data_IF_294282337014
#
_entry.id   IF_294282337014
#
_cell.length_a   1.000
_cell.length_b   1.000
_cell.length_c   1.000
_cell.angle_alpha   90.00
_cell.angle_beta   90.00
_cell.angle_gamma   90.00
#
_symmetry.space_group_name_H-M   'P 1'
#
loop_
_entity.id
_entity.type
_entity.pdbx_description
1 polymer ?
#
# COMPACT_ATOMS: atom_id res chain seq x y z
N UNK A 1 -24.17 -20.12 23.05
CA UNK A 1 -25.19 -19.12 22.79
C UNK A 1 -25.25 -18.84 21.43
N UNK A 2 -24.28 -18.55 20.84
CA UNK A 2 -24.23 -18.25 19.07
C UNK A 2 -24.94 -19.82 18.38
N UNK A 3 -24.64 -20.90 18.40
CA UNK A 3 -25.17 -21.73 17.58
C UNK A 3 -26.93 -21.76 18.15
N UNK A 4 -27.28 -21.26 19.50
CA UNK A 4 -28.80 -21.12 19.41
C UNK A 4 -29.15 -20.03 18.92
N UNK A 5 -28.43 -19.05 19.08
CA UNK A 5 -28.94 -17.71 17.84
C UNK A 5 -29.50 -18.00 16.27
N UNK A 6 -27.94 -18.98 16.25
CA UNK A 6 -28.22 -19.32 14.53
C UNK A 6 -29.40 -20.18 14.28
N UNK A 7 -29.91 -21.34 15.39
CA UNK A 7 -30.84 -21.78 14.62
C UNK A 7 -31.68 -21.29 14.78
N UNK A 8 -32.38 -20.27 15.87
CA UNK A 8 -33.22 -19.70 15.93
C UNK A 8 -33.74 -18.49 15.24
N UNK A 9 -32.39 -17.99 14.32
CA UNK A 9 -32.67 -17.25 13.12
C UNK A 9 -33.31 -17.97 11.62
N UNK A 10 -32.32 -19.54 12.05
CA UNK A 10 -32.55 -20.23 9.88
C UNK A 10 -34.08 -21.19 10.75
N UNK A 11 -34.40 -20.80 11.82
CA UNK A 11 -35.49 -22.16 11.55
C UNK A 11 -37.43 -20.75 11.77
N UNK A 12 -37.20 -19.77 12.57
CA UNK A 12 -38.20 -18.39 12.42
C UNK A 12 -38.51 -18.11 11.10
N UNK A 13 -37.14 -17.51 10.36
CA UNK A 13 -37.32 -16.37 9.05
C UNK A 13 -36.80 -17.45 8.12
N UNK A 14 -38.29 -18.00 7.86
CA UNK A 14 -38.64 -18.81 6.74
C UNK A 14 -39.67 -18.63 5.55
N UNK A 15 -39.87 -18.69 4.25
CA UNK A 15 -40.85 -18.73 3.85
C UNK A 15 -42.53 -19.88 4.01
N UNK A 16 -41.81 -20.51 4.58
CA UNK A 16 -43.22 -21.32 5.33
C UNK A 16 -43.47 -20.63 6.84
N UNK A 17 -42.62 -19.95 7.42
CA UNK A 17 -42.87 -18.72 8.48
C UNK A 17 -43.97 -17.70 8.15
N UNK A 18 -44.00 -17.60 6.67
CA UNK A 18 -44.46 -16.04 6.21
C UNK A 18 -43.60 -14.88 5.33
N UNK A 19 -42.13 -15.47 5.91
CA UNK A 19 -41.30 -14.30 5.22
C UNK A 19 -41.42 -14.29 3.90
N UNK A 20 -40.80 -13.88 2.75
CA UNK A 20 -40.09 -13.31 1.73
C UNK A 20 -39.26 -14.42 1.07
N UNK A 21 -38.36 -14.54 1.87
CA UNK A 21 -37.34 -15.48 1.64
C UNK A 21 -36.82 -16.16 3.14
N UNK A 22 -36.12 -17.41 2.91
CA UNK A 22 -35.24 -17.72 4.03
C UNK A 22 -33.95 -17.42 4.37
N UNK A 23 -34.12 -16.70 5.55
CA UNK A 23 -32.79 -16.01 5.92
C UNK A 23 -31.49 -17.24 6.33
N UNK A 24 -30.31 -16.84 5.88
CA UNK A 24 -29.45 -17.53 6.63
C UNK A 24 -28.25 -16.98 7.49
N UNK A 25 -27.57 -17.61 7.93
CA UNK A 25 -26.07 -17.18 8.96
C UNK A 25 -25.04 -17.15 8.05
N UNK A 26 -24.42 -16.17 7.39
CA UNK A 26 -23.11 -15.93 6.59
C UNK A 26 -22.33 -15.94 7.22
N UNK A 27 -22.23 -15.66 8.61
CA UNK A 27 -21.09 -15.39 9.42
C UNK A 27 -21.27 -15.22 10.79
N UNK A 28 -20.79 -15.67 11.86
CA UNK A 28 -20.36 -15.29 13.34
C UNK A 28 -19.13 -14.97 13.69
N UNK A 29 -18.62 -14.35 14.43
CA UNK A 29 -17.81 -14.36 15.44
C UNK A 29 -18.18 -13.83 17.06
N UNK A 30 -18.00 -14.93 17.69
CA UNK A 30 -17.63 -15.14 18.95
C UNK A 30 -19.33 -14.47 19.71
N UNK A 31 -19.03 -13.09 19.67
CA UNK A 31 -20.27 -12.32 20.08
C UNK A 31 -21.60 -11.63 18.88
N UNK A 32 -21.04 -11.68 17.47
CA UNK A 32 -21.85 -11.49 16.41
C UNK A 32 -22.46 -12.56 15.83
N UNK A 33 -23.29 -12.34 14.87
CA UNK A 33 -23.79 -12.89 13.88
C UNK A 33 -24.51 -11.93 12.44
N UNK A 34 -24.14 -12.58 11.48
CA UNK A 34 -24.44 -12.09 10.49
C UNK A 34 -25.53 -12.82 9.85
N UNK A 35 -26.33 -11.91 9.15
CA UNK A 35 -27.77 -12.89 8.76
C UNK A 35 -28.21 -12.27 7.56
N UNK A 36 -28.49 -12.94 6.29
CA UNK A 36 -28.71 -12.53 4.92
C UNK A 36 -30.08 -12.93 4.94
N UNK A 37 -31.11 -12.16 4.83
CA UNK A 37 -32.51 -11.86 4.60
C UNK A 37 -33.22 -11.85 3.56
N UNK A 38 -32.50 -12.22 2.61
CA UNK A 38 -32.49 -12.21 0.93
C UNK A 38 -33.17 -10.72 0.53
N UNK A 39 -33.88 -10.01 1.37
CA UNK A 39 -34.92 -9.00 0.74
C UNK A 39 -33.58 -7.65 -0.39
N UNK A 40 -34.13 -7.00 -0.74
CA UNK A 40 -34.16 -6.04 -1.60
C UNK A 40 -33.38 -4.28 -1.07
N UNK A 41 -34.20 -3.68 0.36
CA UNK A 41 -33.81 -2.81 0.59
C UNK A 41 -33.16 -3.12 2.06
N UNK A 42 -32.57 -2.09 2.38
CA UNK A 42 -31.54 -1.90 3.73
C UNK A 42 -32.64 -1.57 4.52
N UNK A 43 -34.07 -0.80 4.45
CA UNK A 43 -34.47 -0.44 5.53
C UNK A 43 -35.51 -1.70 6.07
N UNK A 44 -35.95 -2.50 4.86
CA UNK A 44 -36.74 -4.10 5.32
C UNK A 44 -35.42 -4.98 6.45
N UNK A 45 -34.15 -4.67 5.89
CA UNK A 45 -33.26 -5.62 6.11
C UNK A 45 -32.78 -5.57 8.05
N UNK A 46 -33.20 -3.89 8.03
CA UNK A 46 -33.27 -2.99 9.08
C UNK A 46 -34.20 -3.81 10.52
N UNK A 47 -35.42 -3.36 9.96
CA UNK A 47 -36.70 -3.50 10.54
C UNK A 47 -36.60 -5.86 10.74
N UNK A 48 -35.94 -5.98 9.87
CA UNK A 48 -36.28 -7.82 10.39
C UNK A 48 -34.93 -7.95 11.44
N UNK A 49 -33.72 -7.19 10.93
CA UNK A 49 -32.71 -7.82 12.33
C UNK A 49 -33.18 -7.19 13.45
N UNK A 50 -33.86 -5.83 14.01
CA UNK A 50 -34.96 -5.72 14.99
C UNK A 50 -35.18 -6.68 15.35
N UNK A 51 -36.47 -6.80 15.02
CA UNK A 51 -37.32 -8.16 14.84
C UNK A 51 -36.40 -9.45 15.36
N UNK A 52 -35.74 -10.26 14.80
CA UNK A 52 -34.56 -10.80 14.91
C UNK A 52 -34.14 -11.08 16.72
N UNK A 53 -33.42 -9.51 16.76
CA UNK A 53 -33.11 -9.31 17.87
C UNK A 53 -33.96 -9.64 19.00
N UNK A 54 -34.95 -8.57 18.81
CA UNK A 54 -36.09 -9.07 20.04
C UNK A 54 -36.63 -9.97 20.44
N UNK A 55 -36.59 -11.04 19.21
CA UNK A 55 -37.04 -12.40 19.75
C UNK A 55 -36.25 -13.52 20.03
N UNK A 56 -35.17 -13.19 19.78
CA UNK A 56 -33.74 -14.34 20.16
C UNK A 56 -33.44 -13.60 21.46
N UNK A 57 -33.60 -12.20 21.80
CA UNK A 57 -33.46 -11.63 22.65
C UNK A 57 -34.25 -12.47 24.30
N UNK A 58 -35.80 -13.29 23.84
CA UNK A 58 -36.40 -13.10 24.85
C UNK A 58 -36.60 -14.74 24.83
N UNK A 59 -35.34 -15.63 24.21
CA UNK A 59 -34.96 -16.89 24.57
C UNK A 59 -34.05 -17.50 25.49
N UNK A 60 -33.53 -16.14 26.24
CA UNK A 60 -32.55 -15.99 26.85
C UNK A 60 -32.53 -15.26 28.36
N UNK A 61 -32.13 -15.98 29.70
CA UNK A 61 -32.55 -15.29 30.79
C UNK A 61 -31.59 -14.19 30.94
N UNK A 62 -32.45 -13.04 31.68
CA UNK A 62 -32.38 -11.90 31.92
C UNK A 62 -30.47 -11.77 32.78
N UNK A 63 -29.95 -10.75 32.37
CA UNK A 63 -30.12 -9.92 32.00
C UNK A 63 -29.50 -9.72 30.18
N UNK A 64 -28.97 -11.35 29.44
CA UNK A 64 -28.65 -11.36 28.30
C UNK A 64 -29.66 -10.63 27.17
N UNK A 65 -29.22 -9.70 26.25
CA UNK A 65 -29.85 -9.24 25.13
C UNK A 65 -29.10 -8.86 24.17
N UNK A 66 -29.83 -9.32 23.27
CA UNK A 66 -29.16 -9.64 21.68
C UNK A 66 -29.73 -7.91 21.04
N UNK A 67 -28.63 -7.13 20.55
CA UNK A 67 -29.13 -6.08 20.39
C UNK A 67 -28.86 -5.93 18.02
N UNK A 68 -29.60 -5.19 17.14
CA UNK A 68 -29.84 -5.72 16.20
C UNK A 68 -28.83 -3.95 16.12
N UNK A 69 -27.41 -3.95 15.59
CA UNK A 69 -26.41 -2.86 15.49
C UNK A 69 -26.47 -2.49 13.78
N UNK A 70 -26.66 -3.06 12.71
CA UNK A 70 -26.26 -2.78 12.04
C UNK A 70 -26.31 -3.48 10.47
N UNK A 71 -26.56 -2.72 9.26
CA UNK A 71 -26.52 -3.81 8.21
C UNK A 71 -25.52 -3.57 7.09
N UNK A 72 -24.91 -4.36 6.40
CA UNK A 72 -23.86 -4.20 5.31
C UNK A 72 -24.41 -4.53 4.28
N UNK A 73 -24.18 -3.17 3.27
CA UNK A 73 -24.54 -3.53 1.81
C UNK A 73 -23.99 -2.19 1.04
N UNK A 74 -22.99 -2.49 0.17
CA UNK A 74 -22.77 -3.91 -0.04
C UNK A 74 -21.84 -4.87 1.10
N UNK A 75 -21.85 -6.18 0.89
CA UNK A 75 -21.05 -7.05 1.58
C UNK A 75 -19.93 -7.65 1.25
N UNK A 76 -19.09 -7.72 1.64
CA UNK A 76 -17.20 -8.62 0.99
C UNK A 76 -16.82 -9.39 2.24
N UNK A 77 -17.17 -10.41 2.16
CA UNK A 77 -16.57 -11.43 2.95
C UNK A 77 -15.44 -12.18 2.32
N UNK A 78 -14.06 -12.47 3.12
CA UNK A 78 -13.23 -12.53 2.71
C UNK A 78 -12.93 -13.98 2.66
N UNK A 79 -12.84 -14.30 4.40
CA UNK A 79 -12.47 -15.37 5.38
C UNK A 79 -12.35 -14.87 6.93
N UNK A 80 -12.26 -15.51 7.57
CA UNK A 80 -12.95 -15.40 9.26
C UNK A 80 -11.72 -14.55 9.39
N UNK A 81 -12.07 -13.52 10.24
CA UNK A 81 -11.96 -12.40 10.80
C UNK A 81 -11.45 -10.91 9.77
N UNK A 82 -11.83 -11.51 7.98
CA UNK A 82 -11.56 -10.42 7.40
C UNK A 82 -12.26 -10.37 6.21
N UNK A 83 -13.15 -9.45 6.60
CA UNK A 83 -14.07 -8.71 5.45
C UNK A 83 -14.34 -7.39 5.44
N UNK A 84 -14.83 -6.80 3.93
CA UNK A 84 -15.49 -5.38 4.21
C UNK A 84 -16.69 -5.18 3.35
N UNK A 85 -17.28 -3.94 3.82
CA UNK A 85 -18.27 -3.75 3.79
C UNK A 85 -19.09 -2.07 3.96
N UNK A 86 -20.06 -1.56 3.12
CA UNK A 86 -20.88 -0.35 3.48
C UNK A 86 -21.65 -0.44 4.99
N UNK A 87 -21.12 0.45 5.73
CA UNK A 87 -21.71 0.36 7.32
C UNK A 87 -23.13 1.24 7.23
N UNK A 88 -24.31 0.55 7.65
CA UNK A 88 -25.50 1.45 7.72
C UNK A 88 -26.29 1.15 8.93
N UNK A 89 -26.27 2.18 9.61
CA UNK A 89 -26.75 2.88 10.76
C UNK A 89 -28.25 2.88 10.47
N UNK A 90 -28.95 3.86 9.83
CA UNK A 90 -29.73 3.97 8.90
C UNK A 90 -30.47 3.80 7.86
N UNK A 91 -31.68 4.02 6.59
CA UNK A 91 -31.93 3.55 5.38
C UNK A 91 -31.12 4.17 4.44
N UNK A 92 -30.91 5.39 4.87
CA UNK A 92 -30.97 6.63 3.53
C UNK A 92 -29.72 6.48 3.18
N UNK A 93 -28.67 6.66 3.79
CA UNK A 93 -27.19 6.72 3.74
C UNK A 93 -26.31 5.57 4.46
N UNK A 94 -24.99 5.15 3.69
CA UNK A 94 -24.11 4.86 4.58
C UNK A 94 -23.48 5.49 5.55
N UNK A 95 -22.43 4.79 6.43
CA UNK A 95 -21.82 5.99 7.61
C UNK A 95 -20.15 5.94 7.02
N UNK A 96 -20.09 4.81 6.54
CA UNK A 96 -18.55 4.95 6.22
C UNK A 96 -18.06 3.15 5.53
N UNK A 97 -17.31 3.14 4.70
CA UNK A 97 -16.36 2.12 4.35
C UNK A 97 -15.76 1.28 5.83
N UNK A 98 -16.69 0.09 6.22
CA UNK A 98 -16.04 -0.47 7.42
C UNK A 98 -14.93 -1.71 6.51
N UNK A 99 -14.02 -1.94 7.29
CA UNK A 99 -13.20 -2.67 7.01
C UNK A 99 -12.29 -3.99 7.64
N UNK A 100 -12.03 -5.03 8.65
CA UNK A 100 -11.89 -6.22 9.30
C UNK A 100 -10.83 -7.06 8.82
N UNK A 101 -9.80 -6.58 9.68
CA UNK A 101 -8.48 -7.95 9.46
C UNK A 101 -7.96 -7.75 7.71
N UNK A 102 -8.70 -6.92 6.98
CA UNK A 102 -7.70 -6.27 6.19
C UNK A 102 -6.54 -5.65 5.82
N UNK A 103 -5.65 -5.36 4.53
CA UNK A 103 -4.62 -5.18 4.57
C UNK A 103 -4.31 -3.87 5.15
N UNK A 104 -5.25 -2.89 5.11
CA UNK A 104 -5.54 -1.25 5.37
C UNK A 104 -5.62 -1.00 6.78
N UNK A 105 -6.18 -1.63 7.89
CA UNK A 105 -5.97 -1.65 8.93
C UNK A 105 -4.54 -2.21 9.76
N UNK A 106 -3.44 -3.30 8.95
CA UNK A 106 -2.99 -4.17 9.21
C UNK A 106 -1.86 -2.70 9.39
N UNK A 107 -0.52 -3.06 10.26
CA UNK A 107 0.93 -2.32 10.10
C UNK A 107 2.18 -2.64 9.63
N UNK A 108 1.94 -4.00 9.09
CA UNK A 108 2.86 -4.68 8.86
C UNK A 108 3.18 -4.68 7.14
N UNK A 109 2.12 -4.37 6.62
CA UNK A 109 2.14 -4.05 5.21
C UNK A 109 3.02 -2.46 4.46
N UNK A 110 3.78 -2.34 3.46
CA UNK A 110 3.86 -1.29 3.21
C UNK A 110 2.60 -0.29 2.24
N UNK A 111 2.72 0.79 2.74
CA UNK A 111 1.57 1.85 2.22
C UNK A 111 1.31 2.14 0.85
N UNK A 112 2.19 1.82 -0.10
CA UNK A 112 1.30 1.47 -1.77
C UNK A 112 0.31 0.05 -1.14
N UNK A 113 0.64 -0.96 -0.64
CA UNK A 113 -0.64 -2.14 -0.59
C UNK A 113 -1.84 -1.72 0.16
N UNK A 114 -1.71 -0.70 1.21
CA UNK A 114 -2.71 -0.02 1.84
C UNK A 114 -4.06 0.68 1.02
N UNK A 115 -3.09 1.69 0.34
CA UNK A 115 -3.85 2.34 -0.58
C UNK A 115 -4.45 1.58 -2.03
N UNK A 116 -3.40 0.94 -2.55
CA UNK A 116 -4.18 0.17 -3.50
C UNK A 116 -5.40 -0.78 -3.30
N UNK A 117 -5.44 -1.40 -1.96
CA UNK A 117 -6.62 -1.61 -1.81
C UNK A 117 -7.83 -1.64 -1.26
N UNK A 118 -7.66 -0.01 -0.14
CA UNK A 118 -8.70 0.98 -0.16
C UNK A 118 -9.19 1.44 -1.37
N UNK A 119 -8.67 2.26 -2.35
CA UNK A 119 -9.34 2.63 -3.58
C UNK A 119 -9.92 0.99 -4.55
N UNK A 120 -9.11 0.11 -4.58
CA UNK A 120 -10.07 -1.07 -5.07
C UNK A 120 -10.97 -1.02 -4.45
N UNK A 121 -11.37 -1.14 -3.07
CA UNK A 121 -12.51 -1.41 -1.98
C UNK A 121 -13.75 -0.02 -2.62
N UNK A 122 -13.03 0.78 -2.67
CA UNK A 122 -13.84 2.27 -2.65
C UNK A 122 -14.61 1.85 -4.16
N UNK A 123 -13.41 1.63 -5.20
CA UNK A 123 -14.19 1.65 -6.34
C UNK A 123 -15.41 0.56 -6.72
N UNK A 124 -15.06 -0.99 -5.65
CA UNK A 124 -16.15 -1.61 -5.84
C UNK A 124 -16.85 -1.82 -5.43
N UNK A 125 -17.10 -1.39 -3.80
CA UNK A 125 -18.32 -1.09 -2.97
C UNK A 125 -19.04 0.15 -2.92
N UNK A 126 -18.42 1.29 -3.60
CA UNK A 126 -19.17 2.68 -3.31
C UNK A 126 -19.52 2.73 -4.85
N UNK A 127 -18.70 3.09 -6.15
CA UNK A 127 -18.50 3.37 -7.01
C UNK A 127 -18.93 2.46 -7.98
N UNK A 128 -19.16 1.15 -7.08
CA UNK A 128 -19.49 -0.35 -8.75
C UNK A 128 -18.96 -0.08 -9.37
N UNK A 129 -17.60 0.10 -9.91
CA UNK A 129 -16.78 0.09 -10.78
C UNK A 129 -15.63 -1.11 -11.06
N UNK A 130 -16.04 -2.41 -10.78
CA UNK A 130 -15.21 -3.71 -10.93
C UNK A 130 -13.79 -2.99 -12.07
N UNK A 131 -14.27 -2.90 -13.77
CA UNK A 131 -13.25 -2.70 -14.59
C UNK A 131 -12.45 -1.13 -13.88
N UNK A 132 -12.76 -0.47 -13.65
CA UNK A 132 -12.13 0.66 -13.21
C UNK A 132 -11.20 0.26 -11.66
N UNK A 133 -11.31 -0.83 -11.21
CA UNK A 133 -10.81 -0.92 -10.20
C UNK A 133 -9.49 -1.60 -10.46
N UNK A 134 -9.96 -2.69 -11.92
CA UNK A 134 -8.73 -3.31 -12.61
C UNK A 134 -8.12 -2.64 -12.71
N UNK A 135 -8.47 -1.79 -13.86
CA UNK A 135 -7.42 -0.47 -13.96
C UNK A 135 -6.45 0.24 -13.85
N UNK A 136 -6.97 0.62 -12.79
CA UNK A 136 -6.71 1.16 -11.33
C UNK A 136 -5.13 0.05 -11.14
N UNK A 137 -5.09 -1.22 -10.66
CA UNK A 137 -4.95 -1.95 -10.09
C UNK A 137 -3.23 -2.56 -11.65
N UNK A 138 -3.91 -2.15 -12.70
CA UNK A 138 -2.75 -2.32 -13.63
C UNK A 138 -1.73 -1.02 -13.68
N UNK A 139 -2.46 0.00 -13.99
CA UNK A 139 -1.33 0.91 -13.90
C UNK A 139 -0.52 1.06 -12.33
N UNK A 140 -1.06 0.66 -11.27
CA UNK A 140 0.08 0.43 -10.41
C UNK A 140 1.11 -0.21 -10.27
N UNK A 141 0.50 -1.51 -10.60
CA UNK A 141 1.97 -2.58 -11.32
C UNK A 141 2.56 -2.37 -12.07
N UNK A 142 2.08 -1.59 -13.16
CA UNK A 142 2.88 -1.23 -14.36
C UNK A 142 4.06 0.04 -13.32
N UNK A 143 3.26 1.17 -12.63
CA UNK A 143 4.31 2.46 -12.43
C UNK A 143 5.71 1.38 -11.23
N UNK A 144 5.05 0.45 -10.52
CA UNK A 144 6.00 0.00 -9.68
C UNK A 144 7.16 -1.11 -10.19
N UNK A 145 7.06 -1.54 -11.78
CA UNK A 145 7.74 -2.06 -12.58
C UNK A 145 8.40 -1.64 -12.86
N UNK A 146 8.41 -0.20 -13.41
CA UNK A 146 8.49 1.11 -14.25
C UNK A 146 9.89 1.69 -13.65
N UNK A 147 9.57 1.49 -11.72
CA UNK A 147 10.33 2.28 -11.07
C UNK A 147 10.02 3.74 -11.11
N UNK A 148 8.42 4.03 -11.15
CA UNK A 148 7.67 5.39 -11.01
C UNK A 148 7.22 5.31 -9.79
N UNK A 149 7.37 4.83 -9.02
CA UNK A 149 7.07 4.70 -7.61
C UNK A 149 7.83 4.96 -6.11
N UNK A 150 7.07 5.95 -5.59
CA UNK A 150 8.26 7.10 -4.16
C UNK A 150 8.39 5.40 -3.81
N UNK A 151 9.53 5.99 -2.90
CA UNK A 151 10.21 4.76 -1.93
C UNK A 151 9.37 4.87 -0.70
N UNK A 152 8.49 5.64 -0.21
CA UNK A 152 8.04 6.29 0.96
C UNK A 152 6.59 5.07 1.01
N UNK A 153 6.34 4.78 -0.04
CA UNK A 153 5.24 4.25 -0.18
C UNK A 153 5.62 2.03 -0.64
N UNK A 154 7.03 2.33 -0.23
CA UNK A 154 7.61 0.56 -0.32
C UNK A 154 7.94 0.16 0.48
N UNK A 155 8.42 1.40 1.75
CA UNK A 155 8.74 0.88 3.47
C UNK A 155 7.83 0.15 4.01
N UNK A 156 8.34 -1.21 4.34
CA UNK A 156 7.47 -1.75 5.30
C UNK A 156 8.54 -1.66 6.86
N UNK A 157 7.00 -1.77 7.83
CA UNK A 157 7.71 -1.95 9.17
C UNK A 157 7.36 -2.74 10.29
N UNK A 158 8.28 -3.16 11.03
CA UNK A 158 7.99 -4.58 11.97
C UNK A 158 8.57 -4.07 13.12
N UNK A 159 7.95 -3.94 13.99
CA UNK A 159 8.27 -4.30 15.61
C UNK A 159 9.60 -5.05 16.19
N UNK A 160 10.51 -4.73 16.89
CA UNK A 160 11.64 -5.60 17.50
C UNK A 160 11.05 -5.61 18.84
N UNK A 161 10.92 -6.89 18.80
CA UNK A 161 10.45 -7.46 20.22
C UNK A 161 11.35 -8.16 21.23
N UNK A 162 12.61 -8.25 20.83
CA UNK A 162 13.46 -9.26 21.13
C UNK A 162 15.04 -8.26 21.03
N UNK A 163 16.15 -8.88 21.53
CA UNK A 163 17.55 -9.19 20.53
C UNK A 163 17.75 -9.79 19.97
N UNK A 164 18.82 -9.98 18.84
CA UNK A 164 19.22 -10.50 17.95
C UNK A 164 19.49 -12.34 18.50
N UNK A 165 19.85 -12.59 19.17
CA UNK A 165 20.43 -13.75 19.73
C UNK A 165 18.91 -14.57 20.19
N UNK A 166 17.93 -13.87 20.64
CA UNK A 166 17.11 -14.58 21.09
C UNK A 166 15.49 -14.84 20.08
N UNK A 167 16.20 -14.77 19.03
CA UNK A 167 14.98 -15.07 17.92
C UNK A 167 15.60 -16.27 16.98
N UNK A 168 15.05 -17.20 17.15
CA UNK A 168 14.55 -18.60 16.75
C UNK A 168 14.85 -18.60 15.12
N UNK A 169 14.32 -17.20 14.54
CA UNK A 169 14.30 -17.51 13.22
C UNK A 169 14.30 -16.23 12.83
N UNK A 170 15.66 -16.12 11.79
CA UNK A 170 15.96 -14.94 10.91
C UNK A 170 15.04 -14.60 10.36
N UNK A 171 14.75 -12.96 10.51
CA UNK A 171 13.70 -12.22 10.03
C UNK A 171 14.26 -10.93 9.30
N UNK A 172 13.57 -10.56 8.16
CA UNK A 172 14.14 -9.14 7.82
C UNK A 172 14.40 -8.24 8.79
N UNK A 173 13.60 -7.18 9.43
CA UNK A 173 14.12 -6.06 10.12
C UNK A 173 14.88 -6.56 11.43
N UNK A 174 15.26 -8.07 12.24
CA UNK A 174 16.21 -8.10 13.05
C UNK A 174 17.43 -8.00 12.49
N UNK A 175 17.85 -8.53 11.10
CA UNK A 175 19.26 -8.95 10.69
C UNK A 175 19.24 -7.39 10.09
N UNK A 176 18.89 -6.41 10.09
CA UNK A 176 18.83 -5.49 8.92
C UNK A 176 19.19 -4.37 10.74
N UNK A 177 18.35 -4.39 11.75
CA UNK A 177 18.97 -3.61 12.96
C UNK A 177 20.02 -4.04 13.87
N UNK A 178 20.06 -5.44 13.47
CA UNK A 178 21.66 -6.10 13.81
C UNK A 178 22.81 -5.37 12.73
N UNK A 179 22.43 -5.14 11.61
CA UNK A 179 23.71 -4.63 10.58
C UNK A 179 23.70 -3.06 10.21
N UNK A 180 22.16 -2.58 10.89
CA UNK A 180 22.64 -1.23 11.32
C UNK A 180 23.69 -1.04 12.67
N UNK A 181 23.48 -1.58 13.69
CA UNK A 181 24.26 -1.83 14.82
C UNK A 181 25.61 -2.05 14.72
N UNK A 182 26.24 -2.66 13.98
CA UNK A 182 27.70 -3.21 13.37
C UNK A 182 27.91 -1.67 12.61
N UNK A 183 27.41 -1.34 11.57
CA UNK A 183 27.72 -0.13 10.85
C UNK A 183 27.59 1.54 11.79
N UNK A 184 26.58 1.71 12.62
CA UNK A 184 26.72 2.92 13.43
C UNK A 184 25.88 2.62 14.67
N UNK A 185 26.33 2.01 15.69
CA UNK A 185 25.27 1.88 16.99
C UNK A 185 24.28 2.99 17.21
N UNK A 186 24.74 4.26 17.13
CA UNK A 186 23.95 5.32 17.51
C UNK A 186 22.78 5.59 16.66
N UNK A 187 22.63 5.23 15.90
CA UNK A 187 20.99 5.29 15.12
C UNK A 187 20.66 3.35 14.82
N UNK A 188 21.09 2.74 15.55
CA UNK A 188 20.32 1.07 15.42
C UNK A 188 19.41 1.42 16.05
N UNK A 189 17.95 0.81 15.58
CA UNK A 189 17.07 0.26 16.43
C UNK A 189 17.03 -0.11 17.66
N UNK A 190 16.07 0.07 18.80
CA UNK A 190 16.44 -1.09 20.40
C UNK A 190 15.38 -1.88 20.35
N UNK A 191 14.97 -2.06 21.07
CA UNK A 191 14.05 -3.47 21.69
C UNK A 191 12.92 -2.51 21.84
N UNK A 192 11.56 -2.65 21.47
CA UNK A 192 10.67 -2.06 21.59
C UNK A 192 10.72 -1.01 20.19
N UNK A 193 11.53 -0.88 19.32
CA UNK A 193 11.42 0.28 18.45
C UNK A 193 10.64 -0.78 17.02
N UNK A 194 10.13 0.20 16.03
CA UNK A 194 9.58 -0.06 14.84
C UNK A 194 11.01 0.09 13.56
N UNK A 195 10.79 -1.10 12.99
CA UNK A 195 12.86 -1.06 12.51
C UNK A 195 11.95 -0.94 10.47
N UNK A 196 11.92 0.52 10.34
CA UNK A 196 11.53 0.80 9.07
C UNK A 196 12.80 -0.11 7.59
N UNK A 197 11.97 -0.95 7.06
CA UNK A 197 12.58 -1.66 5.71
C UNK A 197 12.11 -1.31 4.43
N UNK A 198 13.20 -1.82 3.40
CA UNK A 198 12.92 -1.96 1.99
C UNK A 198 13.34 -2.97 1.53
N UNK A 199 12.76 -3.85 0.36
CA UNK A 199 13.13 -5.07 -0.13
C UNK A 199 14.36 -4.48 -1.63
N UNK A 200 15.56 -4.55 -1.60
CA UNK A 200 16.78 -4.71 -2.33
C UNK A 200 16.50 -5.70 -3.34
N UNK A 201 17.05 -5.46 -4.34
CA UNK A 201 17.31 -6.16 -5.25
C UNK A 201 18.68 -6.98 -5.47
N UNK A 202 18.87 -8.25 -5.29
CA UNK A 202 20.16 -9.39 -4.78
C UNK A 202 20.06 -10.24 -5.85
N UNK A 203 20.71 -11.23 -5.48
CA UNK A 203 21.01 -12.42 -6.09
C UNK A 203 20.17 -13.64 -6.70
N UNK A 204 19.93 -14.16 -7.58
CA UNK A 204 18.73 -15.22 -7.66
C UNK A 204 19.22 -16.29 -6.34
N UNK A 205 17.91 -16.15 -5.56
CA UNK A 205 17.66 -17.38 -4.73
C UNK A 205 18.37 -16.41 -3.13
N UNK A 206 18.41 -15.10 -2.95
CA UNK A 206 19.20 -14.30 -1.59
C UNK A 206 17.62 -14.60 -0.83
N UNK A 207 17.84 -15.01 0.30
CA UNK A 207 16.38 -15.23 1.40
C UNK A 207 16.31 -13.25 1.77
N UNK A 208 14.93 -13.20 2.28
CA UNK A 208 14.24 -12.10 2.20
C UNK A 208 15.13 -11.30 3.21
N UNK A 209 15.74 -11.93 4.37
CA UNK A 209 16.49 -11.65 5.14
C UNK A 209 17.69 -10.55 4.66
N UNK A 210 18.29 -11.37 4.09
CA UNK A 210 19.64 -10.60 3.30
C UNK A 210 19.41 -9.34 2.50
N UNK A 211 17.80 -9.65 1.84
CA UNK A 211 17.57 -8.74 0.96
C UNK A 211 17.44 -7.20 1.37
N UNK A 212 16.97 -6.84 2.85
CA UNK A 212 16.34 -5.82 3.77
C UNK A 212 17.49 -4.88 3.85
N UNK A 213 16.77 -3.59 3.50
CA UNK A 213 18.19 -2.25 4.04
C UNK A 213 17.16 -1.11 4.24
N UNK A 214 18.29 -0.15 4.89
CA UNK A 214 17.41 0.93 5.56
C UNK A 214 17.15 1.95 4.14
N UNK A 215 15.47 2.23 4.27
CA UNK A 215 15.90 3.19 3.03
C UNK A 215 16.14 4.59 3.11
N UNK A 216 16.97 5.00 3.80
CA UNK A 216 17.74 6.14 4.07
C UNK A 216 19.14 5.86 3.17
N UNK A 217 19.72 4.33 3.76
CA UNK A 217 20.89 3.66 2.85
C UNK A 217 20.55 3.65 1.58
N UNK A 218 19.68 3.26 1.04
CA UNK A 218 19.02 2.77 -0.05
C UNK A 218 18.55 4.22 -0.85
N UNK A 219 18.65 5.35 -0.66
CA UNK A 219 18.51 6.79 -1.03
C UNK A 219 19.75 6.82 -1.58
N UNK A 220 20.51 7.14 -0.18
CA UNK A 220 21.83 7.76 -0.51
C UNK A 220 22.89 7.06 -1.27
N UNK A 221 22.67 5.54 -1.24
CA UNK A 221 23.55 4.59 -2.03
C UNK A 221 23.19 4.51 -3.39
N UNK A 222 21.81 4.43 -3.77
CA UNK A 222 20.98 4.12 -5.20
C UNK A 222 20.93 2.90 -5.23
N UNK A 223 20.49 2.30 -4.08
CA UNK A 223 20.37 0.70 -4.01
C UNK A 223 19.54 0.44 -5.26
N UNK A 224 19.35 -0.73 -5.83
CA UNK A 224 17.99 -0.75 -6.68
C UNK A 224 17.05 -1.41 -5.95
N UNK A 225 15.80 -1.38 -6.13
CA UNK A 225 14.95 -2.03 -5.13
C UNK A 225 14.51 -3.35 -6.18
N UNK A 226 13.81 -3.91 -5.17
CA UNK A 226 13.47 -5.67 -5.69
C UNK A 226 11.78 -5.44 -6.66
N UNK A 227 11.42 -4.65 -7.40
CA UNK A 227 10.47 -4.80 -7.82
C UNK A 227 9.10 -5.74 -7.99
N UNK A 228 9.44 -7.15 -8.21
CA UNK A 228 9.17 -8.60 -8.11
C UNK A 228 8.90 -9.29 -6.84
N UNK A 229 9.72 -8.59 -5.78
CA UNK A 229 9.38 -9.23 -4.47
C UNK A 229 8.03 -8.32 -4.28
N UNK A 230 7.86 -7.23 -4.31
CA UNK A 230 6.24 -6.22 -3.87
C UNK A 230 5.28 -6.91 -4.18
N UNK A 231 5.68 -7.08 -5.95
CA UNK A 231 4.34 -7.47 -6.86
C UNK A 231 3.98 -9.15 -6.12
N UNK A 232 5.16 -10.02 -5.93
CA UNK A 232 4.43 -11.57 -5.74
C UNK A 232 4.15 -11.28 -4.10
N UNK A 233 4.71 -10.89 -3.39
CA UNK A 233 4.49 -11.22 -1.97
C UNK A 233 3.82 -9.62 -0.87
N UNK A 234 3.64 -9.12 -1.88
CA UNK A 234 2.78 -7.77 -1.09
C UNK A 234 1.69 -7.31 -1.58
N UNK A 235 1.42 -7.45 -2.99
CA UNK A 235 0.34 -6.76 -3.88
C UNK A 235 -1.04 -8.47 -4.22
N UNK A 236 0.11 -9.21 -4.73
CA UNK A 236 -0.64 -10.02 -5.42
C UNK A 236 -1.81 -10.90 -4.77
N UNK A 237 -1.50 -11.47 -3.38
CA UNK A 237 -2.08 -12.20 -2.43
C UNK A 237 -3.43 -11.02 -1.78
N UNK A 238 -3.32 -9.82 -1.19
CA UNK A 238 -4.30 -9.16 -1.01
C UNK A 238 -5.14 -8.75 -1.99
N UNK A 239 -5.01 -8.07 -3.66
CA UNK A 239 -5.97 -8.38 -4.67
C UNK A 239 -6.12 -9.35 -5.14
N UNK A 240 -5.95 -10.83 -5.21
CA UNK A 240 -6.39 -12.10 -5.16
C UNK A 240 -7.87 -11.97 -4.41
N UNK A 241 -7.52 -12.11 -2.90
CA UNK A 241 -8.64 -12.23 -2.08
C UNK A 241 -9.57 -11.02 -2.26
N UNK A 242 -9.76 -10.17 -2.96
CA UNK A 242 -9.90 -9.08 -2.63
C UNK A 242 -11.62 -9.35 -4.08
N UNK A 243 -10.87 -9.99 -5.19
CA UNK A 243 -10.77 -9.89 -6.47
C UNK A 243 -11.55 -11.47 -6.80
N UNK A 244 -10.90 -12.19 -6.69
CA UNK A 244 -11.16 -14.03 -6.62
C UNK A 244 -12.58 -14.42 -6.63
N UNK A 245 -13.33 -13.71 -5.66
CA UNK A 245 -15.25 -13.65 -5.19
C UNK A 245 -15.73 -13.12 -6.47
N UNK A 246 -15.45 -12.55 -6.94
CA UNK A 246 -15.43 -11.10 -8.00
C UNK A 246 -15.50 -11.31 -9.56
N UNK A 247 -14.42 -12.11 -9.65
CA UNK A 247 -13.92 -12.52 -10.90
C UNK A 247 -13.34 -13.73 -11.10
N UNK A 248 -13.77 -14.30 -11.88
CA UNK A 248 -13.43 -15.81 -12.50
C UNK A 248 -12.11 -16.29 -12.83
N UNK A 249 -11.30 -15.14 -12.98
CA UNK A 249 -9.98 -15.71 -13.53
C UNK A 249 -9.14 -13.68 -12.84
N UNK A 250 -9.06 -13.65 -11.36
CA UNK A 250 -8.29 -12.24 -11.29
C UNK A 250 -6.73 -12.57 -11.42
N UNK A 251 -6.70 -13.70 -11.13
CA UNK A 251 -4.78 -13.61 -11.50
C UNK A 251 -4.29 -13.35 -12.78
N UNK A 252 -5.17 -13.86 -13.91
CA UNK A 252 -4.84 -14.05 -15.57
C UNK A 252 -5.10 -12.55 -15.80
N UNK A 253 -6.63 -11.87 -15.17
CA UNK A 253 -6.79 -10.42 -15.42
C UNK A 253 -5.60 -9.58 -15.24
N UNK A 254 -5.34 -9.13 -13.63
CA UNK A 254 -4.43 -8.49 -12.69
C UNK A 254 -2.78 -8.55 -12.81
N UNK A 255 -2.48 -9.71 -12.66
CA UNK A 255 -1.08 -9.82 -12.37
C UNK A 255 -0.43 -10.40 -14.04
N UNK A 256 -1.09 -10.98 -14.88
CA UNK A 256 -0.48 -11.01 -16.21
C UNK A 256 -1.48 -10.01 -17.27
N UNK A 257 -0.48 -9.67 -18.35
CA UNK A 257 -0.65 -8.35 -19.15
C UNK A 257 0.05 -7.36 -20.18
N UNK A 258 0.09 -6.82 -20.98
CA UNK A 258 1.31 -5.87 -21.42
C UNK A 258 1.58 -5.24 -20.23
N UNK A 259 1.04 -4.37 -19.53
CA UNK A 259 1.67 -3.82 -18.17
C UNK A 259 2.50 -4.32 -17.38
N UNK A 260 2.68 -5.93 -17.29
CA UNK A 260 3.89 -6.35 -16.37
C UNK A 260 4.84 -6.52 -17.43
N UNK A 261 5.04 -6.48 -18.39
CA UNK A 261 6.40 -6.85 -19.57
C UNK A 261 7.45 -6.24 -19.45
N UNK A 262 6.96 -4.57 -19.20
CA UNK A 262 8.10 -3.21 -19.48
C UNK A 262 8.70 -3.63 -17.48
N UNK A 263 9.96 -3.62 -17.59
CA UNK A 263 10.59 -3.91 -16.21
C UNK A 263 11.64 -2.75 -16.34
N UNK A 264 12.14 -1.74 -15.72
CA UNK A 264 12.57 -0.37 -15.63
C UNK A 264 13.71 -0.86 -13.90
N UNK A 265 15.07 -0.86 -14.18
CA UNK A 265 15.75 -1.63 -12.97
C UNK A 265 16.77 -0.15 -13.00
N UNK A 266 17.03 0.43 -11.97
CA UNK A 266 18.08 1.31 -11.40
C UNK A 266 19.12 0.60 -11.35
N UNK A 267 20.55 1.30 -12.17
CA UNK A 267 21.90 0.77 -12.30
C UNK A 267 22.31 0.84 -10.97
N UNK A 268 23.09 0.14 -9.99
CA UNK A 268 23.44 0.57 -8.35
C UNK A 268 24.70 1.86 -8.89
N UNK A 269 24.85 2.41 -8.48
CA UNK A 269 25.85 3.86 -8.40
C UNK A 269 27.35 3.30 -8.00
N UNK A 270 27.17 2.68 -6.77
CA UNK A 270 28.37 2.54 -6.35
C UNK A 270 29.46 1.22 -5.18
N UNK A 271 28.71 0.08 -5.78
CA UNK A 271 29.22 -0.96 -5.96
C UNK A 271 29.89 -2.52 -6.66
N UNK A 272 31.38 -2.19 -6.00
CA UNK A 272 31.76 -3.70 -7.01
C UNK A 272 32.38 -2.91 -8.29
N UNK A 273 31.79 -3.43 -8.90
CA UNK A 273 32.26 -3.47 -10.64
C UNK A 273 31.72 -1.61 -11.12
N UNK A 274 31.01 -1.37 -10.22
CA UNK A 274 30.18 -0.16 -11.01
C UNK A 274 30.61 0.70 -10.45
N UNK A 275 31.74 1.03 -9.59
CA UNK A 275 33.10 2.12 -9.13
C UNK A 275 34.19 2.33 -10.00
N UNK A 276 34.21 1.57 -11.09
CA UNK A 276 35.04 1.66 -12.22
C UNK A 276 34.70 1.45 -13.88
N UNK A 277 32.86 1.86 -13.90
CA UNK A 277 32.37 2.36 -14.44
C UNK A 277 32.44 4.25 -15.08
N UNK A 278 32.56 3.80 -16.28
CA UNK A 278 32.49 5.45 -16.92
C UNK A 278 31.28 6.16 -16.98
N UNK A 279 30.85 6.52 -16.51
CA UNK A 279 29.67 7.34 -17.11
C UNK A 279 29.85 8.37 -18.16
N UNK A 280 29.18 7.95 -19.30
CA UNK A 280 28.54 8.21 -20.46
C UNK A 280 27.32 9.10 -20.49
N UNK A 281 27.44 10.28 -21.08
CA UNK A 281 26.17 10.97 -21.54
C UNK A 281 25.09 10.47 -22.14
N UNK A 282 23.79 10.31 -22.18
CA UNK A 282 22.82 9.97 -22.80
C UNK A 282 22.20 10.89 -23.41
N UNK A 283 21.26 11.16 -24.78
CA UNK A 283 20.80 12.23 -25.04
C UNK A 283 19.42 12.41 -24.61
N UNK A 284 19.06 13.68 -23.77
CA UNK A 284 17.64 13.52 -22.68
C UNK A 284 16.70 13.04 -23.68
N UNK A 285 16.48 13.58 -25.12
CA UNK A 285 15.09 13.36 -25.65
C UNK A 285 15.43 11.74 -25.92
N UNK A 286 16.13 11.14 -26.27
CA UNK A 286 16.12 9.62 -27.18
C UNK A 286 16.73 8.60 -25.91
N UNK A 287 17.38 9.13 -25.40
CA UNK A 287 18.49 8.22 -24.36
C UNK A 287 19.51 7.14 -25.33
N UNK A 288 20.05 7.45 -26.34
CA UNK A 288 21.35 7.42 -27.36
C UNK A 288 22.56 7.81 -26.85
N UNK A 289 23.09 7.00 -26.50
CA UNK A 289 24.97 7.41 -26.30
C UNK A 289 25.10 8.86 -26.76
N UNK A 290 25.84 9.23 -26.36
CA UNK A 290 26.90 10.74 -26.75
C UNK A 290 27.68 10.91 -26.88
N UNK A 291 28.64 10.61 -28.03
CA UNK A 291 30.45 10.62 -28.19
C UNK A 291 30.63 11.68 -27.85
N UNK A 292 30.42 13.10 -27.30
CA UNK A 292 31.16 13.62 -26.59
C UNK A 292 30.88 13.99 -25.13
N UNK A 293 31.85 14.59 -24.42
CA UNK A 293 31.06 14.82 -23.14
C UNK A 293 30.74 16.26 -22.87
N UNK A 294 30.27 16.97 -23.57
CA UNK A 294 29.43 18.54 -23.71
C UNK A 294 27.93 18.55 -24.58
N UNK A 295 27.67 17.25 -25.23
CA UNK A 295 26.59 17.73 -26.10
C UNK A 295 25.49 17.02 -24.81
N UNK A 296 24.19 17.63 -25.18
CA UNK A 296 22.96 17.44 -24.21
C UNK A 296 22.12 16.43 -25.36
N UNK A 297 22.10 16.69 -26.66
CA UNK A 297 21.22 16.41 -27.34
C UNK A 297 21.72 15.70 -28.56
N UNK A 298 20.98 14.48 -29.17
CA UNK A 298 22.03 13.87 -30.97
C UNK A 298 21.32 14.70 -31.59
N UNK A 299 21.62 14.35 -32.85
CA UNK A 299 21.67 15.04 -34.38
C UNK A 299 20.46 15.01 -34.48
N UNK A 300 19.72 13.71 -33.96
CA UNK A 300 17.88 14.06 -34.33
C UNK A 300 16.99 14.52 -33.59
N UNK A 301 17.68 14.61 -32.07
CA UNK A 301 16.50 15.97 -30.89
C UNK A 301 17.01 17.44 -31.60
N UNK A 302 18.16 17.42 -31.69
CA UNK A 302 18.62 18.48 -31.93
C UNK A 302 16.80 19.86 -32.41
N UNK A 303 16.21 19.36 -33.90
CA UNK A 303 15.19 19.93 -34.00
C UNK A 303 14.60 20.35 -33.15
N UNK A 304 14.08 19.73 -31.75
CA UNK A 304 13.43 19.52 -30.30
C UNK A 304 14.22 20.50 -29.54
N UNK A 305 15.03 21.04 -29.58
CA UNK A 305 15.91 21.56 -28.35
C UNK A 305 14.74 22.73 -27.47
N UNK A 306 13.78 23.37 -27.78
CA UNK A 306 13.25 24.63 -26.99
C UNK A 306 12.40 23.25 -26.04
N UNK A 307 11.88 22.77 -26.74
CA UNK A 307 10.68 21.71 -26.19
C UNK A 307 10.98 21.15 -25.18
N UNK A 308 12.54 19.98 -25.03
CA UNK A 308 12.91 18.94 -24.11
C UNK A 308 13.56 19.85 -23.26
N UNK A 309 14.07 21.53 -23.65
CA UNK A 309 14.96 22.25 -22.44
C UNK A 309 13.15 22.87 -21.73
N UNK A 310 12.65 23.37 -22.14
CA UNK A 310 11.08 23.84 -21.54
C UNK A 310 10.89 22.36 -20.62
N UNK A 311 10.55 21.29 -20.87
CA UNK A 311 10.30 20.15 -20.27
C UNK A 311 11.40 19.52 -18.81
N UNK A 312 12.47 20.11 -19.48
CA UNK A 312 13.43 19.87 -18.06
C UNK A 312 13.72 20.82 -17.10
N UNK A 313 12.94 22.60 -17.77
CA UNK A 313 12.79 23.11 -16.79
C UNK A 313 11.55 23.31 -15.62
N UNK A 314 10.45 22.91 -16.62
CA UNK A 314 9.06 22.41 -16.03
C UNK A 314 9.51 21.48 -14.97
N UNK A 315 9.84 20.27 -15.29
CA UNK A 315 10.62 19.13 -13.93
C UNK A 315 11.17 19.50 -12.85
N UNK A 316 12.38 20.78 -13.02
CA UNK A 316 13.38 21.11 -12.00
C UNK A 316 12.30 22.15 -11.27
N UNK A 317 11.17 23.08 -11.83
CA UNK A 317 10.10 23.84 -10.85
C UNK A 317 8.90 22.97 -10.03
N UNK A 318 8.62 21.68 -10.99
CA UNK A 318 7.86 21.22 -9.82
C UNK A 318 8.84 20.15 -8.81
N UNK A 319 10.05 20.34 -8.71
CA UNK A 319 10.85 19.04 -8.04
C UNK A 319 11.07 20.83 -6.82
N UNK A 320 11.58 21.71 -7.43
CA UNK A 320 12.06 22.25 -6.23
C UNK A 320 10.42 22.86 -5.74
N UNK A 321 9.34 23.41 -6.12
CA UNK A 321 8.19 23.30 -5.41
C UNK A 321 8.01 22.49 -4.41
N UNK A 322 7.96 21.07 -4.73
CA UNK A 322 7.75 19.86 -3.79
C UNK A 322 9.06 19.97 -2.66
N UNK A 323 9.99 20.15 -2.93
CA UNK A 323 11.11 20.43 -2.00
C UNK A 323 10.97 21.53 -1.22
N UNK A 324 10.79 22.44 -1.28
CA UNK A 324 10.00 23.53 -0.46
C UNK A 324 8.52 23.68 0.69
N UNK A 325 7.91 22.74 -0.14
CA UNK A 325 6.43 22.48 1.06
C UNK A 325 6.63 21.27 1.68
N UNK A 326 7.87 20.58 1.23
CA UNK A 326 7.92 19.20 2.62
C UNK A 326 9.09 19.60 3.56
N UNK A 327 9.65 20.60 3.14
CA UNK A 327 10.67 20.93 4.16
C UNK A 327 9.80 22.20 4.87
N UNK A 328 9.10 23.41 4.59
CA UNK A 328 8.51 24.18 5.37
C UNK A 328 7.50 23.05 6.43
N UNK A 329 6.74 22.28 5.67
CA UNK A 329 5.61 21.34 6.86
C UNK A 329 6.68 21.12 7.89
N UNK A 330 8.04 20.61 7.68
CA UNK A 330 8.93 20.33 8.84
C UNK A 330 9.13 21.15 9.69
N UNK A 331 9.34 22.29 9.32
CA UNK A 331 9.75 23.71 10.40
C UNK A 331 8.46 24.00 11.09
N UNK A 332 7.39 23.94 10.50
CA UNK A 332 5.97 24.19 11.06
C UNK A 332 5.76 22.75 12.30
N UNK A 333 5.91 22.17 11.79
CA UNK A 333 5.57 20.83 12.46
C UNK A 333 6.41 20.83 13.88
N UNK A 334 7.76 21.00 13.79
CA UNK A 334 8.81 21.62 14.76
C UNK A 334 8.37 22.55 15.44
N UNK A 335 7.56 23.63 14.96
CA UNK A 335 7.54 24.80 16.11
C UNK A 335 8.33 26.13 15.95
N UNK A 336 9.48 25.70 14.92
CA UNK A 336 10.32 26.52 15.23
C UNK A 336 11.08 26.84 13.75
N UNK A 337 11.05 28.06 13.24
CA UNK A 337 11.60 28.51 11.80
C UNK A 337 13.08 28.57 12.04
N UNK A 338 13.81 28.82 13.50
CA UNK A 338 15.66 29.32 13.50
C UNK A 338 16.30 28.15 13.74
N UNK A 339 15.80 26.88 13.89
CA UNK A 339 16.56 25.96 14.12
C UNK A 339 16.41 24.96 13.41
N UNK A 340 17.47 23.74 13.08
CA UNK A 340 17.36 22.74 12.14
C UNK A 340 16.19 21.83 12.79
N UNK A 341 15.98 21.34 11.54
CA UNK A 341 14.96 20.24 11.67
C UNK A 341 16.14 18.79 12.09
N UNK A 342 15.67 18.22 13.47
CA UNK A 342 16.23 16.85 13.67
C UNK A 342 15.70 15.75 14.13
N UNK A 343 14.33 15.66 12.84
CA UNK A 343 13.18 15.11 13.10
C UNK A 343 13.93 13.71 12.54
N UNK A 344 13.76 11.99 13.74
CA UNK A 344 13.97 10.98 12.91
C UNK A 344 12.13 10.10 13.20
N UNK A 345 11.16 10.86 12.48
CA UNK A 345 9.92 9.82 12.91
C UNK A 345 10.18 9.13 11.78
N UNK A 346 9.63 7.98 12.09
CA UNK A 346 10.14 7.12 10.78
C UNK A 346 8.12 6.39 10.60
N UNK A 347 7.58 7.28 11.39
CA UNK A 347 6.17 6.60 10.76
C UNK A 347 5.34 7.91 10.37
N UNK A 348 6.20 9.32 10.20
CA UNK A 348 5.85 9.80 9.33
C UNK A 348 5.69 10.14 8.06
N UNK A 349 4.54 10.14 7.15
CA UNK A 349 4.80 10.70 5.46
C UNK A 349 5.74 11.07 5.31
N UNK A 350 5.80 12.26 5.43
CA UNK A 350 7.30 13.14 5.25
C UNK A 350 8.60 12.85 5.20
N UNK A 351 8.74 11.79 6.37
CA UNK A 351 10.29 11.69 6.36
C UNK A 351 11.37 10.98 5.51
N UNK A 352 10.93 9.87 4.82
CA UNK A 352 11.50 9.66 3.47
C UNK A 352 11.12 10.53 2.56
N UNK A 353 9.69 10.91 2.22
CA UNK A 353 9.82 11.99 1.12
C UNK A 353 10.60 13.28 0.98
N UNK A 354 10.91 13.95 1.74
CA UNK A 354 11.80 15.15 1.92
C UNK A 354 13.29 15.24 1.59
N UNK A 355 13.34 13.29 2.08
CA UNK A 355 14.72 12.98 1.45
C UNK A 355 14.95 12.96 0.10
N UNK A 356 13.60 12.18 -0.79
CA UNK A 356 14.09 11.62 -1.80
C UNK A 356 13.57 13.00 -2.67
N UNK A 357 12.88 14.00 -2.29
CA UNK A 357 12.65 15.25 -3.09
C UNK A 357 13.80 16.13 -3.23
N UNK A 358 14.50 15.97 -1.64
CA UNK A 358 16.23 16.76 -1.71
C UNK A 358 16.68 16.09 -3.05
N UNK A 359 17.30 14.51 -3.01
CA UNK A 359 17.56 14.28 -4.62
C UNK A 359 17.37 14.31 -5.37
N UNK A 360 16.29 14.37 -5.85
CA UNK A 360 15.41 14.31 -7.06
C UNK A 360 15.54 14.98 -7.92
N UNK A 361 15.47 16.40 -6.69
CA UNK A 361 15.62 17.61 -7.44
C UNK A 361 17.01 17.84 -7.92
N UNK A 362 17.97 17.43 -6.92
CA UNK A 362 19.59 17.62 -7.02
C UNK A 362 19.78 16.89 -8.46
N UNK A 363 19.57 15.49 -9.34
CA UNK A 363 19.40 15.43 -10.06
C UNK A 363 18.86 15.83 -10.93
N UNK A 364 17.93 16.40 -11.46
CA UNK A 364 17.22 17.03 -11.76
C UNK A 364 17.67 18.57 -12.60
N UNK A 365 18.54 19.41 -11.50
CA UNK A 365 19.27 20.45 -11.37
C UNK A 365 20.64 20.08 -12.21
N UNK A 366 21.26 18.98 -12.05
CA UNK A 366 22.59 18.74 -12.84
C UNK A 366 21.81 17.93 -14.30
N UNK A 367 20.60 17.76 -14.50
CA UNK A 367 20.54 17.01 -15.89
C UNK A 367 20.27 19.11 -16.07
N UNK A 368 19.64 19.80 -15.83
CA UNK A 368 18.90 21.21 -16.17
C UNK A 368 20.43 21.40 -16.80
N UNK A 369 21.56 21.57 -15.55
CA UNK A 369 22.86 22.27 -16.10
C UNK A 369 23.77 21.92 -17.74
N UNK A 370 22.80 20.84 -18.07
CA UNK A 370 23.43 20.16 -19.21
C UNK A 370 23.37 21.42 -20.35
N UNK A 371 22.59 21.86 -20.27
CA UNK A 371 21.61 22.82 -21.32
C UNK A 371 22.31 24.38 -21.24
N UNK A 372 23.48 24.51 -21.95
CA UNK A 372 24.32 25.92 -22.09
C UNK A 372 24.03 26.12 -23.22
N UNK A 373 23.46 27.65 -23.17
CA UNK A 373 22.99 28.42 -24.23
C UNK A 373 24.42 29.89 -24.44
#
# INVERSE_FOLDING_TARGET
>A
MIEHTKKHVEDKFTTLGGYEHNAEVIYGDTDSVMVQFGVASVEEAMNLGREAADFISGTFIKPIKLEFEKVYYPYLLISKKRYAGLFWTNPDKFDKMDTKGIETVRRDNCLLVKNLVNECLHKILIDRDVPGAVQYVKNTISDLLMNRMDLSLLVITKGLTKTGDDYEVKTAHVELAERMRKRDAATAPNVGDRVPYVIIKAAKGAKAYEKSEDPIYVLENNIPIDPQYYLENQISKPLLRIFDPILKNASKELLHGSHTRSISISTPSNSGIMKFAKKQLSCIGCKALLGKTDQTLCSHCKGREAELYCKSVSNVSELETLFGRLWTQCQECQGSLHQDVLCTSRDCPIFYRRKKAQKDMAEAKQQLDRWTF
#
